data_IF_823827864736
#
_entry.id   IF_823827864736
#
_cell.length_a   1.000
_cell.length_b   1.000
_cell.length_c   1.000
_cell.angle_alpha   90.00
_cell.angle_beta   90.00
_cell.angle_gamma   90.00
#
_symmetry.space_group_name_H-M   'P 1'
#
loop_
_entity.id
_entity.type
_entity.pdbx_description
1 polymer ?
#
# COMPACT_ATOMS: atom_id res chain seq x y z
N UNK A 1 -31.77 82.89 -7.96
CA UNK A 1 -32.72 82.95 -9.01
C UNK A 1 -32.70 81.78 -9.81
N UNK A 2 -33.57 80.91 -9.60
CA UNK A 2 -33.42 79.84 -10.61
C UNK A 2 -34.71 80.10 -11.78
N UNK A 3 -33.89 80.33 -13.06
CA UNK A 3 -34.65 80.25 -14.24
C UNK A 3 -35.35 79.18 -14.71
N UNK A 4 -36.02 78.75 -14.69
CA UNK A 4 -36.51 77.95 -15.36
C UNK A 4 -37.77 78.42 -16.12
N UNK A 5 -37.42 77.76 -17.91
CA UNK A 5 -37.83 78.61 -18.67
C UNK A 5 -39.03 77.71 -19.45
N UNK A 6 -40.34 77.43 -19.74
CA UNK A 6 -41.28 77.07 -20.00
C UNK A 6 -41.40 77.11 -21.29
N UNK A 7 -41.83 76.70 -22.67
CA UNK A 7 -41.58 76.85 -23.64
C UNK A 7 -42.85 75.88 -24.61
N UNK A 8 -43.53 76.33 -25.22
CA UNK A 8 -44.63 75.54 -26.30
C UNK A 8 -44.07 75.80 -27.51
N UNK A 9 -43.89 74.38 -28.11
CA UNK A 9 -43.39 74.02 -29.20
C UNK A 9 -44.08 73.23 -29.73
N UNK A 10 -44.02 73.20 -31.45
CA UNK A 10 -44.81 72.04 -32.32
C UNK A 10 -44.78 70.68 -31.59
N UNK A 11 -43.30 70.23 -30.96
CA UNK A 11 -43.23 68.81 -30.09
C UNK A 11 -44.00 69.02 -29.22
N UNK A 12 -44.73 69.70 -28.27
CA UNK A 12 -45.09 69.94 -27.20
C UNK A 12 -44.62 71.09 -26.28
N UNK A 13 -44.59 70.71 -24.59
CA UNK A 13 -44.19 71.84 -23.82
C UNK A 13 -42.73 71.15 -23.54
N UNK A 14 -42.16 72.26 -23.29
CA UNK A 14 -40.41 71.92 -23.71
C UNK A 14 -40.09 72.69 -22.16
N UNK A 15 -39.33 71.78 -21.01
CA UNK A 15 -39.19 72.42 -19.91
C UNK A 15 -37.22 72.77 -20.16
N UNK A 16 -36.85 74.26 -19.87
CA UNK A 16 -35.53 74.23 -19.94
C UNK A 16 -34.43 74.05 -18.22
N UNK A 17 -33.63 73.56 -18.12
CA UNK A 17 -33.64 73.49 -16.51
C UNK A 17 -32.59 74.63 -16.36
N UNK A 18 -31.61 74.96 -14.92
CA UNK A 18 -31.03 76.10 -15.33
C UNK A 18 -29.54 76.09 -15.71
N UNK A 19 -29.39 74.80 -15.91
CA UNK A 19 -28.01 74.85 -16.49
C UNK A 19 -27.91 74.95 -18.04
N UNK A 20 -29.15 75.17 -18.42
CA UNK A 20 -29.65 75.39 -20.09
C UNK A 20 -29.75 74.00 -20.88
N UNK A 21 -30.18 73.30 -20.11
CA UNK A 21 -30.05 72.05 -21.03
C UNK A 21 -31.86 71.87 -20.90
N UNK A 22 -32.32 71.09 -21.90
CA UNK A 22 -33.91 70.67 -22.29
C UNK A 22 -34.01 69.52 -20.92
N UNK A 23 -35.02 69.30 -19.91
CA UNK A 23 -35.10 68.30 -19.41
C UNK A 23 -36.07 67.40 -20.06
N UNK A 24 -35.77 66.10 -20.59
CA UNK A 24 -36.58 64.95 -21.36
C UNK A 24 -37.56 64.59 -20.40
N UNK A 25 -38.66 63.97 -21.22
CA UNK A 25 -39.60 62.61 -20.47
C UNK A 25 -39.07 61.58 -21.36
N UNK A 26 -38.60 60.48 -21.23
CA UNK A 26 -38.32 59.18 -21.73
C UNK A 26 -39.95 58.22 -21.74
N UNK A 27 -40.10 57.98 -22.35
CA UNK A 27 -40.84 56.86 -22.17
C UNK A 27 -40.59 55.25 -22.49
N UNK A 28 -40.84 54.28 -21.24
CA UNK A 28 -40.35 52.97 -21.23
C UNK A 28 -41.44 52.17 -22.08
N UNK A 29 -41.61 51.89 -23.05
CA UNK A 29 -42.17 50.97 -24.00
C UNK A 29 -41.93 49.42 -23.86
N UNK A 30 -43.23 48.63 -23.60
CA UNK A 30 -43.31 47.22 -24.11
C UNK A 30 -43.98 47.01 -24.22
N UNK A 31 -43.46 45.39 -24.59
CA UNK A 31 -45.31 44.59 -25.01
C UNK A 31 -46.35 44.34 -24.51
N UNK A 32 -47.42 44.33 -24.62
CA UNK A 32 -48.64 43.34 -23.94
C UNK A 32 -48.45 41.97 -24.00
N UNK A 33 -49.30 41.36 -23.51
CA UNK A 33 -49.90 39.68 -23.91
C UNK A 33 -50.67 39.89 -25.45
N UNK A 34 -51.16 40.73 -25.64
CA UNK A 34 -51.60 40.63 -26.98
C UNK A 34 -50.72 40.98 -27.91
N UNK A 35 -49.38 41.29 -27.87
CA UNK A 35 -48.90 41.68 -29.09
C UNK A 35 -49.06 43.38 -29.26
N UNK A 36 -49.35 44.21 -28.23
CA UNK A 36 -49.66 45.45 -28.86
C UNK A 36 -48.53 46.41 -27.67
N UNK A 37 -47.94 47.20 -28.42
CA UNK A 37 -47.15 48.01 -27.73
C UNK A 37 -47.59 49.14 -26.64
N UNK A 38 -47.43 49.67 -25.21
CA UNK A 38 -48.04 50.00 -24.38
C UNK A 38 -46.77 50.42 -23.80
N UNK A 39 -47.07 51.90 -23.17
CA UNK A 39 -46.04 52.48 -22.31
C UNK A 39 -46.39 52.02 -20.77
N UNK A 40 -45.51 51.86 -19.91
CA UNK A 40 -45.39 51.23 -18.94
C UNK A 40 -44.81 52.22 -17.76
N UNK A 41 -43.84 53.12 -17.95
CA UNK A 41 -43.18 54.06 -17.24
C UNK A 41 -43.01 54.95 -17.67
N UNK A 42 -42.64 56.24 -17.22
CA UNK A 42 -42.36 57.71 -18.12
C UNK A 42 -41.47 57.89 -16.69
N UNK A 43 -39.84 58.84 -17.26
CA UNK A 43 -38.88 59.17 -16.62
C UNK A 43 -38.70 60.53 -16.56
N UNK A 44 -38.93 61.21 -15.98
CA UNK A 44 -38.70 63.01 -16.14
C UNK A 44 -37.03 63.18 -15.53
N UNK A 45 -36.54 63.29 -16.32
CA UNK A 45 -34.92 64.00 -16.18
C UNK A 45 -34.96 65.63 -15.88
N UNK A 46 -34.70 65.92 -14.54
CA UNK A 46 -34.47 67.16 -14.36
C UNK A 46 -33.21 67.41 -13.62
N UNK A 47 -32.17 68.31 -14.29
CA UNK A 47 -30.49 68.25 -14.22
C UNK A 47 -30.02 67.10 -13.80
N UNK A 48 -29.48 66.93 -12.51
CA UNK A 48 -29.12 65.80 -11.70
C UNK A 48 -30.50 64.46 -11.48
N UNK A 49 -31.59 64.71 -11.24
CA UNK A 49 -32.46 63.76 -10.67
C UNK A 49 -33.36 63.55 -11.49
N UNK A 50 -33.94 62.20 -11.84
CA UNK A 50 -34.51 61.29 -12.09
C UNK A 50 -35.79 60.83 -11.51
N UNK A 51 -36.99 61.43 -11.64
CA UNK A 51 -38.39 61.04 -11.06
C UNK A 51 -39.17 59.85 -11.97
N UNK A 52 -38.99 58.86 -11.20
CA UNK A 52 -39.70 57.64 -12.42
C UNK A 52 -41.16 57.49 -11.75
N UNK A 53 -41.81 57.40 -12.87
CA UNK A 53 -43.37 57.48 -12.82
C UNK A 53 -43.83 56.10 -13.36
N UNK A 54 -44.51 55.05 -12.59
CA UNK A 54 -44.68 53.57 -12.68
C UNK A 54 -46.08 54.00 -13.44
N UNK A 55 -46.71 53.45 -14.54
CA UNK A 55 -47.79 53.22 -14.95
C UNK A 55 -48.56 51.79 -14.36
N UNK A 56 -47.86 51.45 -14.14
CA UNK A 56 -48.35 49.90 -13.99
C UNK A 56 -48.87 49.61 -11.72
N UNK A 57 -49.45 48.61 -11.54
CA UNK A 57 -49.54 48.41 -10.06
C UNK A 57 -49.02 46.88 -10.26
N UNK A 58 -48.85 45.77 -11.45
CA UNK A 58 -48.23 45.00 -11.00
C UNK A 58 -47.26 44.46 -11.97
N UNK A 59 -46.16 44.18 -11.87
CA UNK A 59 -45.10 44.21 -12.36
C UNK A 59 -44.95 42.94 -13.33
N UNK A 60 -45.34 41.83 -12.64
CA UNK A 60 -45.31 40.32 -13.35
C UNK A 60 -46.54 40.20 -14.33
N UNK A 61 -47.49 41.14 -14.36
CA UNK A 61 -48.54 41.28 -16.14
C UNK A 61 -47.97 42.57 -16.49
N UNK A 62 -47.57 43.21 -16.37
CA UNK A 62 -47.57 44.27 -17.05
C UNK A 62 -46.53 44.07 -17.90
N UNK A 63 -44.86 43.88 -17.61
CA UNK A 63 -43.61 43.99 -17.87
C UNK A 63 -43.26 42.40 -18.28
N UNK A 64 -43.37 41.50 -17.20
CA UNK A 64 -43.09 40.17 -17.41
C UNK A 64 -43.82 39.45 -18.02
N UNK A 65 -45.25 39.74 -18.44
CA UNK A 65 -46.66 38.59 -18.92
C UNK A 65 -45.56 37.16 -20.13
N UNK A 66 -44.19 38.01 -20.85
CA UNK A 66 -43.58 36.67 -21.81
C UNK A 66 -43.13 35.85 -21.11
N UNK A 67 -42.57 36.58 -19.61
CA UNK A 67 -42.29 35.28 -18.98
C UNK A 67 -42.40 34.99 -17.95
N UNK A 68 -44.02 34.40 -18.13
CA UNK A 68 -44.48 34.44 -16.95
C UNK A 68 -44.95 34.70 -15.67
N UNK A 69 -44.28 36.16 -15.61
CA UNK A 69 -44.38 36.61 -15.00
C UNK A 69 -43.05 36.88 -14.13
N UNK A 70 -42.20 35.97 -14.14
CA UNK A 70 -40.90 35.98 -13.54
C UNK A 70 -39.99 37.16 -14.18
N UNK A 71 -39.87 37.76 -13.02
CA UNK A 71 -38.65 38.93 -13.37
C UNK A 71 -36.88 38.33 -13.56
N UNK A 72 -36.36 38.47 -14.69
CA UNK A 72 -34.88 37.53 -14.85
C UNK A 72 -33.98 37.96 -13.74
N UNK A 73 -33.12 37.43 -12.66
CA UNK A 73 -32.45 38.53 -12.04
C UNK A 73 -31.47 39.12 -13.10
N UNK A 74 -31.49 40.10 -12.50
CA UNK A 74 -30.31 41.31 -12.58
C UNK A 74 -28.62 40.60 -12.80
N UNK A 75 -28.67 39.63 -12.48
CA UNK A 75 -27.12 39.03 -12.17
C UNK A 75 -27.45 37.35 -12.30
N UNK A 76 -26.49 37.06 -13.29
CA UNK A 76 -26.73 35.25 -12.64
C UNK A 76 -26.48 34.70 -11.58
N UNK A 77 -27.00 33.54 -11.71
CA UNK A 77 -26.87 33.03 -9.47
C UNK A 77 -24.98 32.37 -9.64
N UNK A 78 -24.79 32.75 -10.11
CA UNK A 78 -22.95 32.12 -10.15
C UNK A 78 -21.95 33.66 -10.34
N UNK A 79 -22.64 35.17 -10.79
CA UNK A 79 -22.25 35.68 -11.25
C UNK A 79 -21.38 36.14 -12.72
N UNK A 80 -21.19 37.08 -12.80
CA UNK A 80 -20.90 36.92 -14.28
C UNK A 80 -19.60 36.19 -14.62
N UNK A 81 -18.61 36.12 -13.57
CA UNK A 81 -17.32 35.72 -13.69
C UNK A 81 -17.36 34.42 -12.99
N UNK A 82 -18.47 33.57 -12.56
CA UNK A 82 -18.75 32.37 -11.94
C UNK A 82 -18.18 32.17 -10.59
N UNK A 83 -17.41 33.31 -10.21
CA UNK A 83 -16.96 33.17 -8.64
C UNK A 83 -17.68 33.11 -7.78
N UNK A 84 -18.88 33.81 -8.40
CA UNK A 84 -19.87 33.49 -6.77
C UNK A 84 -20.51 31.78 -6.49
N UNK A 85 -20.47 31.00 -7.67
CA UNK A 85 -20.37 29.45 -6.99
C UNK A 85 -19.48 29.03 -6.16
N UNK A 86 -19.86 28.24 -5.18
CA UNK A 86 -19.13 27.71 -4.11
C UNK A 86 -17.88 26.89 -5.15
N UNK A 87 -16.83 27.38 -4.80
CA UNK A 87 -15.60 26.45 -5.02
C UNK A 87 -15.46 25.20 -4.53
N UNK A 88 -16.06 24.48 -5.54
CA UNK A 88 -15.34 22.58 -5.30
C UNK A 88 -14.12 22.53 -4.36
N UNK A 89 -14.44 22.16 -3.42
CA UNK A 89 -13.29 22.13 -2.37
C UNK A 89 -12.11 21.16 -3.00
N UNK A 90 -12.56 20.47 -3.45
CA UNK A 90 -11.63 19.06 -4.11
C UNK A 90 -10.81 20.03 -5.30
N UNK A 91 -11.01 20.55 -6.05
CA UNK A 91 -10.06 21.19 -6.82
C UNK A 91 -9.54 22.17 -6.48
N UNK A 92 -9.58 23.10 -5.42
CA UNK A 92 -9.12 23.81 -4.65
C UNK A 92 -7.85 23.16 -3.64
N UNK A 93 -8.00 21.90 -3.39
CA UNK A 93 -7.38 21.16 -2.36
C UNK A 93 -6.32 19.81 -3.28
N UNK A 94 -6.84 20.08 -4.34
CA UNK A 94 -6.41 18.47 -5.51
C UNK A 94 -5.11 18.45 -5.15
N UNK A 95 -4.09 19.01 -5.01
CA UNK A 95 -2.85 19.15 -4.25
C UNK A 95 -2.14 17.89 -3.36
N UNK A 96 -3.03 18.76 -2.33
CA UNK A 96 -3.39 17.97 -0.71
C UNK A 96 -3.38 16.74 -0.95
N UNK A 97 -4.26 16.24 -1.82
CA UNK A 97 -5.17 14.77 -1.80
C UNK A 97 -3.92 14.22 -2.42
N UNK A 98 -3.65 14.35 -3.72
CA UNK A 98 -2.07 13.94 -4.39
C UNK A 98 -1.05 13.63 -3.65
N UNK A 99 -1.06 14.12 -2.87
CA UNK A 99 0.52 14.32 -1.93
C UNK A 99 0.27 13.20 -0.83
N UNK A 100 -1.09 13.18 -0.12
CA UNK A 100 -1.55 12.52 0.83
C UNK A 100 -1.44 10.80 0.67
N UNK A 101 -2.48 10.69 -1.04
CA UNK A 101 -2.28 9.29 -1.11
C UNK A 101 -1.25 8.96 -2.06
N UNK A 102 0.24 9.43 -2.62
CA UNK A 102 1.36 9.61 -2.72
C UNK A 102 2.08 9.18 -1.77
N UNK A 103 2.58 9.41 -0.39
CA UNK A 103 2.79 9.37 0.49
C UNK A 103 2.06 8.13 1.32
N UNK A 104 0.88 7.51 1.32
CA UNK A 104 0.20 6.33 2.09
C UNK A 104 0.73 4.93 0.95
N UNK A 105 1.10 5.43 0.11
CA UNK A 105 1.16 4.32 -1.72
C UNK A 105 2.78 3.81 -1.02
N UNK A 106 3.73 4.99 -0.94
CA UNK A 106 4.90 5.16 -0.78
C UNK A 106 5.60 4.10 0.72
N UNK A 107 4.50 4.36 2.11
CA UNK A 107 5.13 3.94 2.95
C UNK A 107 4.27 1.99 3.01
N UNK A 108 3.16 2.41 2.28
CA UNK A 108 2.91 0.29 1.77
C UNK A 108 4.15 -0.04 1.16
N UNK A 109 4.66 0.49 0.06
CA UNK A 109 5.55 0.03 -0.60
C UNK A 109 7.09 -0.21 -0.07
N UNK A 110 7.40 0.67 1.29
CA UNK A 110 8.90 0.61 1.95
C UNK A 110 8.25 -1.14 2.96
N UNK A 111 7.18 -0.83 3.43
CA UNK A 111 6.91 -1.79 4.83
C UNK A 111 6.79 -3.37 3.48
N UNK A 112 6.39 -3.18 2.31
CA UNK A 112 6.34 -4.42 1.71
C UNK A 112 7.71 -4.58 1.37
N UNK A 113 8.51 -4.04 0.75
CA UNK A 113 9.97 -4.04 0.74
C UNK A 113 10.60 -4.64 1.59
N UNK A 114 10.72 -3.92 2.96
CA UNK A 114 11.01 -4.51 4.26
C UNK A 114 11.02 -5.82 4.79
N UNK A 115 9.54 -6.30 4.78
CA UNK A 115 8.98 -7.54 4.89
C UNK A 115 9.63 -8.26 3.84
N UNK A 116 9.71 -8.28 2.59
CA UNK A 116 10.15 -9.08 1.94
C UNK A 116 11.91 -9.85 2.03
N UNK A 117 12.58 -8.12 2.41
CA UNK A 117 14.02 -8.82 3.01
C UNK A 117 13.73 -9.11 4.11
N UNK A 118 13.58 -8.95 4.99
CA UNK A 118 13.12 -10.19 6.12
C UNK A 118 12.90 -11.11 6.29
N UNK A 119 12.41 -11.59 5.25
CA UNK A 119 11.83 -12.89 4.93
C UNK A 119 13.23 -13.51 4.07
N UNK A 120 13.73 -12.92 3.49
CA UNK A 120 14.61 -13.44 2.85
C UNK A 120 16.18 -13.50 4.00
N UNK A 121 16.08 -12.55 4.31
CA UNK A 121 17.36 -12.62 5.35
C UNK A 121 17.14 -13.47 6.37
N UNK A 122 15.54 -14.25 6.95
CA UNK A 122 15.20 -14.94 7.80
C UNK A 122 16.09 -16.33 7.19
N UNK A 123 15.33 -16.39 6.17
CA UNK A 123 15.57 -17.75 5.09
C UNK A 123 17.26 -17.91 4.97
N UNK A 124 18.01 -17.13 5.12
CA UNK A 124 19.96 -17.44 5.09
C UNK A 124 20.04 -17.78 6.01
N UNK A 125 19.67 -16.95 7.48
CA UNK A 125 20.21 -17.47 8.44
C UNK A 125 19.61 -18.60 9.21
N UNK A 126 18.53 -19.05 8.31
CA UNK A 126 18.10 -20.88 8.61
C UNK A 126 19.01 -21.87 7.74
N UNK A 127 19.03 -21.38 6.67
CA UNK A 127 20.11 -22.25 5.80
C UNK A 127 21.42 -22.17 6.55
N UNK A 128 21.91 -20.99 7.16
CA UNK A 128 23.10 -21.23 8.04
C UNK A 128 23.28 -21.89 8.50
N UNK A 129 22.16 -21.81 9.72
CA UNK A 129 22.23 -23.17 10.99
C UNK A 129 21.82 -24.22 10.80
N UNK A 130 20.94 -24.19 9.42
CA UNK A 130 21.08 -25.84 8.75
C UNK A 130 22.48 -26.19 8.63
N UNK A 131 23.27 -25.53 8.05
CA UNK A 131 24.50 -26.10 7.35
C UNK A 131 25.33 -26.82 8.81
N UNK A 132 25.77 -25.86 10.47
CA UNK A 132 26.32 -26.24 11.27
C UNK A 132 25.74 -27.64 11.82
N UNK A 133 24.45 -27.90 11.42
CA UNK A 133 24.31 -29.47 11.85
C UNK A 133 24.25 -30.51 10.94
N UNK A 134 24.23 -30.09 10.00
CA UNK A 134 24.39 -31.47 8.39
C UNK A 134 26.00 -31.76 8.19
N UNK A 135 26.24 -33.01 8.71
CA UNK A 135 27.63 -33.01 8.12
C UNK A 135 27.74 -33.49 6.52
N UNK A 136 28.76 -33.05 6.30
CA UNK A 136 28.60 -33.57 4.63
C UNK A 136 29.69 -34.68 4.39
N UNK A 137 28.93 -35.50 3.08
CA UNK A 137 28.99 -36.57 2.59
C UNK A 137 30.57 -36.72 2.24
N UNK A 138 31.32 -35.32 2.20
CA UNK A 138 32.70 -35.40 2.17
C UNK A 138 33.33 -36.00 3.00
N UNK A 139 33.41 -35.70 4.07
CA UNK A 139 33.52 -35.74 5.80
C UNK A 139 33.79 -37.25 5.89
N UNK A 140 32.72 -38.03 5.58
CA UNK A 140 32.83 -39.43 5.86
C UNK A 140 33.82 -40.32 4.67
N UNK A 141 34.75 -41.45 5.46
CA UNK A 141 34.97 -41.89 5.02
C UNK A 141 35.00 -43.41 5.53
N UNK A 142 34.16 -44.33 4.52
CA UNK A 142 33.63 -45.90 4.91
C UNK A 142 34.37 -46.42 5.56
N UNK A 143 34.45 -47.44 6.64
CA UNK A 143 35.15 -48.49 7.11
C UNK A 143 34.99 -49.48 5.41
N UNK A 144 35.83 -49.69 4.71
CA UNK A 144 35.69 -50.63 4.02
C UNK A 144 36.24 -52.30 4.34
N UNK A 145 35.56 -53.43 4.49
CA UNK A 145 36.25 -54.20 4.73
C UNK A 145 37.32 -54.66 3.73
N UNK A 146 38.58 -54.99 4.72
CA UNK A 146 39.59 -55.82 3.36
C UNK A 146 38.45 -57.28 3.11
N UNK A 147 38.77 -57.41 1.53
CA UNK A 147 38.29 -58.45 1.37
C UNK A 147 38.42 -59.88 2.02
N UNK A 148 37.21 -60.44 2.40
CA UNK A 148 37.00 -62.02 3.10
C UNK A 148 37.71 -63.20 1.82
N UNK A 149 38.96 -62.74 1.82
CA UNK A 149 39.48 -63.90 0.99
C UNK A 149 40.86 -64.42 1.59
N UNK A 150 41.11 -63.90 2.62
CA UNK A 150 42.23 -64.73 3.77
C UNK A 150 41.57 -64.78 5.32
N UNK A 151 40.92 -65.67 5.68
CA UNK A 151 40.11 -65.76 6.70
C UNK A 151 40.99 -67.10 6.76
N UNK A 152 42.46 -67.33 7.39
CA UNK A 152 43.31 -68.54 7.83
C UNK A 152 42.36 -69.38 8.27
N UNK A 153 42.01 -70.63 7.76
CA UNK A 153 41.61 -71.60 8.25
C UNK A 153 42.27 -72.24 8.90
N UNK A 154 42.19 -72.12 10.52
CA UNK A 154 43.57 -71.94 11.69
C UNK A 154 41.95 -72.66 12.43
N UNK A 155 41.60 -74.08 12.70
CA UNK A 155 40.62 -74.58 13.51
C UNK A 155 41.17 -74.42 14.89
N UNK A 156 39.86 -74.16 16.07
CA UNK A 156 39.67 -73.67 17.00
C UNK A 156 39.60 -75.23 17.80
N UNK A 157 40.91 -75.36 17.95
CA UNK A 157 40.72 -76.65 18.98
C UNK A 157 40.70 -76.21 20.40
N UNK A 158 39.24 -76.70 21.16
CA UNK A 158 39.09 -76.24 22.18
C UNK A 158 39.36 -76.95 23.91
N UNK A 159 39.88 -75.58 24.20
CA UNK A 159 40.25 -76.22 25.55
C UNK A 159 39.29 -74.80 26.23
N UNK A 160 38.32 -74.90 27.44
CA UNK A 160 37.47 -74.30 28.13
C UNK A 160 38.36 -73.25 29.70
N UNK A 161 38.40 -72.03 29.11
CA UNK A 161 38.40 -71.69 30.49
C UNK A 161 37.86 -69.74 30.93
N UNK A 162 36.57 -70.07 31.15
CA UNK A 162 36.03 -68.84 32.47
C UNK A 162 36.43 -67.72 32.20
N UNK A 163 35.28 -66.59 31.16
CA UNK A 163 35.19 -65.44 31.70
C UNK A 163 35.52 -65.04 33.16
N UNK A 164 36.08 -63.53 33.58
CA UNK A 164 36.26 -62.49 32.81
C UNK A 164 37.64 -61.68 33.28
N UNK A 165 38.42 -60.67 32.73
CA UNK A 165 38.11 -59.67 32.35
C UNK A 165 39.44 -59.11 31.04
N UNK A 166 39.28 -57.83 30.75
CA UNK A 166 40.14 -57.10 30.00
C UNK A 166 40.40 -58.28 28.80
N UNK A 167 39.13 -57.60 27.38
CA UNK A 167 39.74 -57.67 26.20
C UNK A 167 39.86 -56.14 25.60
N UNK A 168 40.60 -55.54 25.94
CA UNK A 168 41.34 -54.25 25.15
C UNK A 168 42.14 -55.20 24.06
N UNK A 169 41.73 -55.30 22.56
CA UNK A 169 42.77 -55.28 21.55
C UNK A 169 41.26 -55.88 20.13
N UNK A 170 41.62 -55.03 19.64
CA UNK A 170 40.94 -55.53 17.82
C UNK A 170 39.54 -55.34 17.88
N UNK A 171 39.27 -54.28 17.96
CA UNK A 171 38.03 -54.02 17.55
C UNK A 171 37.63 -53.36 16.13
N UNK A 172 38.58 -53.97 15.52
CA UNK A 172 38.13 -54.15 14.19
C UNK A 172 37.28 -54.97 13.10
N UNK A 173 36.51 -55.86 14.04
CA UNK A 173 35.56 -57.06 13.36
C UNK A 173 34.32 -56.81 13.46
N UNK A 174 33.64 -55.54 13.84
CA UNK A 174 32.31 -55.10 14.08
C UNK A 174 32.14 -54.68 12.71
N UNK A 175 31.77 -55.39 11.43
CA UNK A 175 30.86 -54.82 10.82
C UNK A 175 29.70 -54.63 10.64
N UNK A 176 29.46 -53.68 9.67
CA UNK A 176 27.80 -53.61 9.44
C UNK A 176 26.88 -54.12 9.85
N UNK A 177 26.11 -53.75 10.89
CA UNK A 177 24.79 -54.82 11.06
C UNK A 177 23.11 -54.18 10.50
N UNK A 178 22.53 -55.09 10.46
CA UNK A 178 21.13 -54.92 9.82
C UNK A 178 20.84 -53.29 10.55
N UNK A 179 20.56 -52.76 10.92
CA UNK A 179 20.23 -51.42 11.49
C UNK A 179 20.96 -50.40 11.61
N UNK A 180 22.93 -50.81 11.69
CA UNK A 180 23.52 -49.70 11.96
C UNK A 180 25.27 -49.76 11.18
N UNK A 181 25.70 -48.54 10.26
CA UNK A 181 26.99 -48.58 9.77
C UNK A 181 27.59 -47.95 10.77
N UNK A 182 28.73 -48.15 10.37
CA UNK A 182 30.30 -47.42 10.84
C UNK A 182 31.31 -46.82 10.21
N UNK A 183 31.12 -45.29 10.63
CA UNK A 183 32.01 -44.25 9.54
C UNK A 183 33.19 -43.57 10.32
N UNK A 184 34.31 -43.76 9.25
CA UNK A 184 35.22 -42.20 10.34
C UNK A 184 35.20 -41.13 9.47
N UNK A 185 34.31 -40.23 10.72
CA UNK A 185 34.70 -38.85 10.23
C UNK A 185 35.61 -38.10 10.97
N UNK A 186 36.67 -37.50 9.19
CA UNK A 186 37.52 -36.52 9.93
C UNK A 186 36.76 -35.30 10.27
N UNK A 187 37.31 -34.84 11.25
CA UNK A 187 37.42 -33.07 12.12
C UNK A 187 38.35 -32.69 12.02
N UNK A 188 38.66 -31.52 12.13
CA UNK A 188 39.79 -31.01 11.64
C UNK A 188 41.04 -31.41 12.78
N UNK A 189 40.70 -31.89 13.84
CA UNK A 189 41.97 -32.24 14.74
C UNK A 189 42.06 -33.67 15.10
N UNK A 190 41.05 -34.37 14.76
CA UNK A 190 40.80 -36.05 15.01
C UNK A 190 40.22 -37.31 14.38
N UNK A 191 40.43 -37.73 14.04
CA UNK A 191 39.78 -38.76 13.17
C UNK A 191 38.22 -39.77 14.54
N UNK A 192 37.10 -39.02 14.20
CA UNK A 192 36.15 -40.24 15.60
C UNK A 192 35.50 -41.37 14.64
N UNK A 193 35.21 -42.12 15.21
CA UNK A 193 34.27 -43.04 14.85
C UNK A 193 32.82 -43.23 15.39
N UNK A 194 31.93 -42.84 14.22
CA UNK A 194 30.80 -42.81 14.52
C UNK A 194 29.52 -43.54 14.34
N UNK A 195 28.70 -43.97 14.98
CA UNK A 195 27.76 -45.05 14.51
C UNK A 195 25.98 -44.51 13.99
N UNK A 196 25.83 -44.31 12.41
CA UNK A 196 24.79 -44.27 11.88
C UNK A 196 23.96 -45.32 12.19
N UNK A 197 22.74 -45.04 12.11
CA UNK A 197 21.44 -46.00 12.10
C UNK A 197 20.71 -45.71 10.69
N UNK A 198 20.89 -47.20 10.37
CA UNK A 198 20.16 -46.94 8.66
C UNK A 198 18.63 -46.51 8.81
N UNK A 199 17.69 -46.24 8.31
CA UNK A 199 16.50 -45.51 7.95
C UNK A 199 15.89 -46.48 6.70
N UNK A 200 14.94 -47.54 6.41
CA UNK A 200 14.50 -47.69 4.82
C UNK A 200 13.50 -46.58 4.74
N UNK A 201 13.16 -45.92 4.83
CA UNK A 201 12.57 -44.53 4.58
C UNK A 201 13.20 -43.21 4.41
N UNK A 202 13.06 -42.50 3.97
CA UNK A 202 13.69 -41.23 4.23
C UNK A 202 12.57 -40.04 5.34
N UNK A 203 13.01 -40.10 6.44
CA UNK A 203 12.50 -39.16 7.08
C UNK A 203 12.11 -37.64 6.70
N UNK A 204 11.01 -37.33 6.76
CA UNK A 204 10.72 -36.04 6.27
C UNK A 204 10.78 -35.55 7.72
N UNK A 205 11.57 -34.12 8.12
CA UNK A 205 11.90 -33.41 8.96
C UNK A 205 10.76 -32.06 9.35
N UNK A 206 9.91 -31.78 10.40
CA UNK A 206 8.98 -30.90 10.14
C UNK A 206 9.84 -29.90 11.15
N UNK A 207 9.50 -28.60 10.74
CA UNK A 207 10.08 -27.38 11.35
C UNK A 207 10.64 -27.42 13.03
N UNK A 208 9.25 -27.90 13.64
CA UNK A 208 9.66 -28.35 15.35
C UNK A 208 10.93 -29.21 15.22
N UNK A 209 10.87 -30.01 14.72
CA UNK A 209 11.95 -31.11 14.94
C UNK A 209 13.03 -30.98 14.80
N UNK A 210 13.20 -29.85 13.67
CA UNK A 210 14.51 -29.56 12.93
C UNK A 210 14.93 -28.33 13.91
N UNK A 211 13.95 -27.43 14.65
CA UNK A 211 14.59 -26.43 16.06
C UNK A 211 15.04 -27.12 17.32
N UNK A 212 14.32 -28.41 17.69
CA UNK A 212 14.90 -29.08 18.81
C UNK A 212 15.85 -29.93 18.48
N UNK A 213 16.33 -30.28 17.32
CA UNK A 213 17.55 -30.56 17.09
C UNK A 213 18.96 -29.66 16.96
N UNK A 214 18.43 -28.47 16.39
CA UNK A 214 19.23 -27.35 16.88
C UNK A 214 19.82 -27.35 18.20
N UNK A 215 18.99 -27.48 18.74
CA UNK A 215 18.82 -26.90 20.58
C UNK A 215 19.89 -28.35 20.97
N UNK A 216 19.19 -28.96 21.30
CA UNK A 216 20.33 -30.30 20.82
C UNK A 216 21.60 -29.90 20.79
N UNK A 217 22.27 -29.65 19.55
CA UNK A 217 23.49 -29.24 19.01
C UNK A 217 24.22 -28.12 20.50
N UNK A 218 23.53 -27.22 20.47
CA UNK A 218 23.74 -26.34 21.18
C UNK A 218 24.48 -27.04 22.85
N UNK A 219 23.76 -27.67 23.23
CA UNK A 219 23.84 -28.20 24.57
C UNK A 219 24.98 -29.34 24.69
N UNK A 220 25.19 -29.94 23.74
CA UNK A 220 26.09 -31.18 23.52
C UNK A 220 27.45 -30.22 23.44
N UNK A 221 27.33 -29.57 22.24
CA UNK A 221 28.97 -28.54 22.32
C UNK A 221 29.27 -27.71 24.14
N UNK A 222 28.25 -27.66 24.61
CA UNK A 222 28.61 -27.09 26.19
C UNK A 222 28.73 -28.14 26.89
N UNK A 223 28.58 -29.58 26.69
CA UNK A 223 28.83 -30.79 27.92
C UNK A 223 29.84 -31.94 27.67
N UNK A 224 30.74 -32.11 26.91
CA UNK A 224 31.41 -32.75 26.38
C UNK A 224 31.21 -34.09 26.24
N UNK A 225 29.82 -34.74 26.69
CA UNK A 225 29.13 -36.10 26.67
C UNK A 225 28.96 -36.57 25.28
N UNK A 226 28.93 -38.20 25.33
CA UNK A 226 28.90 -39.21 24.19
C UNK A 226 27.73 -38.87 23.51
N UNK A 227 28.03 -38.73 21.69
CA UNK A 227 27.27 -38.52 20.73
C UNK A 227 25.99 -39.06 20.26
N UNK A 228 24.90 -38.39 19.75
CA UNK A 228 24.12 -38.88 18.40
C UNK A 228 23.92 -37.58 17.91
N UNK A 229 24.76 -37.87 17.00
CA UNK A 229 24.50 -36.74 15.27
C UNK A 229 23.64 -37.57 14.43
N UNK A 230 22.83 -36.92 13.87
CA UNK A 230 21.53 -37.36 13.08
C UNK A 230 22.41 -36.94 11.18
N UNK A 231 22.70 -37.94 10.38
CA UNK A 231 23.52 -37.32 9.36
C UNK A 231 21.89 -37.50 8.38
N UNK A 232 22.01 -35.97 7.80
CA UNK A 232 20.57 -36.21 6.38
C UNK A 232 21.65 -36.35 5.29
N UNK A 233 21.37 -37.50 4.62
CA UNK A 233 22.25 -37.82 3.55
C UNK A 233 21.12 -37.47 2.85
N UNK A 234 21.39 -36.29 1.91
CA UNK A 234 20.78 -35.88 0.85
C UNK A 234 20.98 -36.53 -0.59
#
# INVERSE_FOLDING_TARGET
>A
MNVRCESKCIGGKINIDNSGGRSPTLYVLTLSQNNTGSVIMTIDVDEQTAEVSKLYTNEASAVWSHRKGVRPLDEPVCGYTGSKCPANVFFENIGWFITAIGLIIFTILGAVLAFVYLCYAKQQEVERQNALWQIPFKSMQAITRKNRGEQSMRSISSVPSTVSSTRSSTLSDVGETRNYTFFQLQNDVELERVAAKKYSVRPIFDSKMCANMRQVTLLTTALNSVETRYCCLN
#
